data_IF_371115158417
#
_entry.id   IF_371115158417
#
_cell.length_a   1.000
_cell.length_b   1.000
_cell.length_c   1.000
_cell.angle_alpha   90.00
_cell.angle_beta   90.00
_cell.angle_gamma   90.00
#
_symmetry.space_group_name_H-M   'P 1'
#
loop_
_entity.id
_entity.type
_entity.pdbx_description
1 polymer ?
#
# COMPACT_ATOMS: atom_id res chain seq x y z
N UNK A 1 6.82 13.68 27.32
CA UNK A 1 7.31 13.69 26.01
C UNK A 1 6.80 15.38 25.17
N UNK A 2 7.72 15.89 24.37
CA UNK A 2 8.12 16.57 23.88
C UNK A 2 7.10 17.47 22.94
N UNK A 3 6.32 18.41 23.22
CA UNK A 3 6.04 18.71 21.89
C UNK A 3 6.84 20.20 21.12
N UNK A 4 7.26 19.72 19.79
CA UNK A 4 8.20 21.14 19.56
C UNK A 4 6.88 21.75 18.30
N UNK A 5 6.76 23.05 18.59
CA UNK A 5 6.41 24.09 18.04
C UNK A 5 6.88 25.03 17.05
N UNK A 6 6.28 24.56 15.36
CA UNK A 6 7.05 24.70 14.47
C UNK A 6 5.67 26.18 13.67
N UNK A 7 6.11 26.63 12.68
CA UNK A 7 5.18 27.09 11.38
C UNK A 7 5.26 26.67 10.46
N UNK A 8 3.92 25.86 10.07
CA UNK A 8 4.14 25.17 8.67
C UNK A 8 3.04 26.01 8.19
N UNK A 9 3.27 25.79 6.23
CA UNK A 9 2.33 26.11 5.28
C UNK A 9 1.70 24.90 5.14
N UNK A 10 0.52 25.16 4.88
CA UNK A 10 -0.47 23.99 4.32
C UNK A 10 -0.88 24.49 2.88
N UNK A 11 -1.38 23.12 2.05
CA UNK A 11 -2.38 23.71 0.89
C UNK A 11 -3.95 23.79 1.46
N UNK A 12 -4.38 24.77 1.23
CA UNK A 12 -5.95 24.65 1.54
C UNK A 12 -6.37 23.71 1.82
N UNK A 13 -6.45 22.32 0.73
CA UNK A 13 -7.19 21.31 1.01
C UNK A 13 -6.67 20.47 1.85
N UNK A 14 -5.08 20.11 2.19
CA UNK A 14 -4.46 19.70 3.49
C UNK A 14 -5.10 20.20 4.85
N UNK A 15 -5.20 21.94 4.98
CA UNK A 15 -6.21 22.14 5.73
C UNK A 15 -7.28 21.58 5.79
N UNK A 16 -7.93 22.32 5.52
CA UNK A 16 -9.55 21.58 5.46
C UNK A 16 -9.74 20.09 5.73
N UNK A 17 -8.75 19.14 5.35
CA UNK A 17 -8.60 17.81 5.94
C UNK A 17 -8.51 17.76 7.53
N UNK A 18 -7.52 18.27 7.89
CA UNK A 18 -7.46 18.27 9.45
C UNK A 18 -8.28 18.96 10.01
N UNK A 19 -8.76 19.70 9.26
CA UNK A 19 -10.08 20.50 10.13
C UNK A 19 -11.15 19.87 10.01
N UNK A 20 -11.23 18.94 8.96
CA UNK A 20 -12.63 17.73 8.84
C UNK A 20 -12.67 16.79 9.95
N UNK A 21 -11.40 16.40 10.52
CA UNK A 21 -10.71 15.49 11.42
C UNK A 21 -11.08 16.01 13.03
N UNK A 22 -11.38 17.04 13.14
CA UNK A 22 -11.29 17.57 14.64
C UNK A 22 -12.81 18.09 14.79
N UNK A 23 -13.27 18.57 13.32
CA UNK A 23 -14.87 18.58 13.56
C UNK A 23 -15.38 17.16 13.88
N UNK A 24 -15.19 16.32 13.17
CA UNK A 24 -15.28 14.48 13.33
C UNK A 24 -15.15 14.00 14.74
N UNK A 25 -14.99 14.68 15.61
CA UNK A 25 -13.83 14.33 17.16
C UNK A 25 -12.39 13.69 17.02
N UNK A 26 -12.05 13.04 15.84
CA UNK A 26 -11.31 11.91 15.94
C UNK A 26 -9.47 12.84 16.68
N UNK A 27 -9.67 13.89 16.77
CA UNK A 27 -8.67 14.52 17.14
C UNK A 27 -9.55 16.10 18.01
N UNK A 28 -8.29 15.93 19.09
CA UNK A 28 -8.58 17.54 19.59
C UNK A 28 -8.22 19.16 19.14
N UNK A 29 -7.26 18.96 18.25
CA UNK A 29 -6.91 20.26 17.75
C UNK A 29 -6.00 19.67 16.11
N UNK A 30 -6.13 20.57 15.24
CA UNK A 30 -5.46 20.57 14.12
C UNK A 30 -3.80 20.09 14.50
N UNK A 31 -3.43 20.32 15.28
CA UNK A 31 -1.69 19.95 15.39
C UNK A 31 -1.61 18.76 15.79
N UNK A 32 -2.70 18.40 16.79
CA UNK A 32 -3.10 17.00 17.35
C UNK A 32 -2.88 15.67 15.56
N UNK A 33 -4.18 16.54 14.80
CA UNK A 33 -4.43 15.72 13.41
C UNK A 33 -3.57 15.30 13.12
N UNK A 34 -2.72 16.97 12.42
CA UNK A 34 -1.82 16.64 11.53
C UNK A 34 -0.65 15.52 12.23
N UNK A 35 -0.13 15.86 13.37
CA UNK A 35 1.19 14.38 13.83
C UNK A 35 0.70 13.37 14.38
N UNK A 36 -0.83 13.25 14.20
CA UNK A 36 -1.13 11.67 14.19
C UNK A 36 -1.29 11.08 12.72
N UNK A 37 -1.80 12.18 11.92
CA UNK A 37 -2.01 11.31 10.45
C UNK A 37 -0.17 11.15 10.34
N UNK A 38 0.78 12.05 10.47
CA UNK A 38 2.10 12.01 10.04
C UNK A 38 2.48 10.77 10.57
N UNK A 39 2.07 10.28 12.27
CA UNK A 39 2.43 9.08 12.64
C UNK A 39 2.18 8.08 11.89
N UNK A 40 0.39 7.85 11.53
CA UNK A 40 -0.09 6.44 10.74
C UNK A 40 1.13 6.65 9.47
N UNK A 41 0.25 7.89 8.62
CA UNK A 41 1.18 7.48 7.53
C UNK A 41 3.05 7.00 7.79
N UNK A 42 3.91 7.51 8.62
CA UNK A 42 5.07 6.86 8.84
C UNK A 42 4.97 5.60 9.18
N UNK A 43 3.90 4.89 10.62
CA UNK A 43 3.51 3.44 10.47
C UNK A 43 3.15 2.47 9.56
N UNK A 44 2.17 3.19 7.89
CA UNK A 44 2.29 2.65 6.86
C UNK A 44 3.40 2.22 6.20
N UNK A 45 4.20 2.92 6.22
CA UNK A 45 5.27 2.53 5.27
C UNK A 45 6.20 2.23 6.06
N UNK A 46 6.35 2.15 7.30
CA UNK A 46 7.26 1.35 7.83
C UNK A 46 6.65 -0.13 7.75
N UNK A 47 5.73 -0.28 7.56
CA UNK A 47 5.19 -1.90 7.44
C UNK A 47 5.27 -2.08 6.46
N UNK A 48 5.19 -1.70 5.36
CA UNK A 48 4.89 -1.67 3.84
C UNK A 48 6.46 -2.28 3.36
N UNK A 49 7.47 -1.30 4.18
CA UNK A 49 9.08 -1.45 3.56
C UNK A 49 9.50 -2.89 4.72
N UNK A 50 9.24 -3.27 6.06
CA UNK A 50 9.13 -4.15 6.67
C UNK A 50 8.25 -5.97 6.12
N UNK A 51 7.55 -5.16 5.45
CA UNK A 51 7.16 -6.87 4.71
C UNK A 51 7.57 -6.72 3.40
N UNK A 52 8.30 -6.11 2.76
CA UNK A 52 9.04 -6.07 1.25
C UNK A 52 10.13 -6.56 2.02
N UNK A 53 11.31 -6.12 2.92
CA UNK A 53 12.03 -6.46 3.39
C UNK A 53 12.47 -7.70 3.73
N UNK A 54 11.06 -8.46 4.31
CA UNK A 54 11.10 -9.92 5.07
C UNK A 54 10.65 -11.11 3.60
N UNK A 55 9.67 -10.20 2.56
CA UNK A 55 9.46 -11.54 1.23
C UNK A 55 11.26 -11.22 0.84
N UNK A 56 11.80 -10.28 0.40
CA UNK A 56 13.08 -10.09 -0.23
C UNK A 56 14.31 -11.45 0.78
N UNK A 57 14.25 -11.24 2.00
CA UNK A 57 15.69 -11.66 2.54
C UNK A 57 14.48 -13.66 2.46
N UNK A 58 13.12 -13.93 2.01
CA UNK A 58 12.68 -15.47 2.23
C UNK A 58 13.13 -15.66 0.92
N UNK A 59 13.01 -14.68 0.17
CA UNK A 59 13.55 -15.41 -1.62
C UNK A 59 15.20 -15.54 -1.45
N UNK A 60 15.62 -14.86 -1.00
CA UNK A 60 17.37 -14.91 -1.00
C UNK A 60 17.61 -16.14 -0.24
N UNK A 61 16.88 -16.50 0.77
CA UNK A 61 17.51 -17.60 1.16
C UNK A 61 16.89 -19.13 0.91
N UNK A 62 16.24 -18.74 -0.33
CA UNK A 62 15.83 -19.97 -1.48
C UNK A 62 16.64 -20.49 -2.05
N UNK A 63 17.48 -22.21 -2.05
CA UNK A 63 18.15 -22.31 -3.10
C UNK A 63 18.28 -22.00 -4.59
N UNK A 64 19.41 -22.03 -4.65
CA UNK A 64 19.75 -21.64 -6.17
C UNK A 64 19.23 -22.61 -7.24
N UNK A 65 18.75 -23.20 -7.39
CA UNK A 65 17.95 -24.56 -8.14
C UNK A 65 16.41 -24.57 -7.70
N UNK A 66 15.89 -23.63 -6.87
CA UNK A 66 14.70 -23.66 -6.88
C UNK A 66 14.48 -22.17 -7.78
N UNK A 67 15.14 -21.48 -8.59
CA UNK A 67 15.26 -20.43 -8.96
C UNK A 67 15.05 -21.09 -10.42
N UNK A 68 13.76 -20.41 -11.23
CA UNK A 68 13.19 -20.79 -12.53
C UNK A 68 13.77 -19.40 -13.57
N UNK A 69 13.93 -19.71 -14.54
CA UNK A 69 14.77 -18.76 -16.28
C UNK A 69 13.47 -18.03 -15.88
N UNK A 70 13.28 -16.74 -16.07
CA UNK A 70 12.04 -16.13 -17.07
C UNK A 70 11.74 -16.27 -17.90
N UNK A 71 10.51 -16.45 -18.47
CA UNK A 71 10.10 -16.72 -19.75
C UNK A 71 9.87 -15.09 -20.66
N UNK A 72 9.71 -15.54 -21.50
CA UNK A 72 9.85 -14.36 -22.52
C UNK A 72 8.38 -13.36 -22.41
N UNK A 73 8.57 -12.22 -21.97
CA UNK A 73 7.27 -11.65 -21.29
C UNK A 73 5.98 -11.98 -21.77
N UNK A 74 5.56 -12.47 -23.31
CA UNK A 74 4.54 -12.99 -23.62
C UNK A 74 4.07 -14.30 -23.32
N UNK A 75 4.97 -15.07 -22.43
CA UNK A 75 4.57 -15.97 -21.99
C UNK A 75 4.54 -16.78 -20.97
N UNK A 76 4.85 -15.22 -19.70
CA UNK A 76 5.21 -14.90 -18.49
C UNK A 76 4.14 -15.26 -17.93
N UNK A 77 2.70 -14.88 -18.30
CA UNK A 77 1.61 -14.30 -17.63
C UNK A 77 0.69 -16.26 -18.28
N UNK A 78 1.20 -16.95 -19.28
CA UNK A 78 0.37 -17.66 -19.67
C UNK A 78 -0.15 -18.46 -18.48
N UNK A 79 0.12 -19.34 -17.49
CA UNK A 79 -0.34 -20.15 -16.23
C UNK A 79 -1.27 -19.34 -15.76
N UNK A 80 -0.87 -18.06 -15.30
CA UNK A 80 -1.96 -17.24 -14.68
C UNK A 80 -3.41 -16.61 -15.55
N UNK A 81 -3.07 -16.85 -16.83
CA UNK A 81 -4.41 -16.43 -18.22
C UNK A 81 -4.79 -17.85 -17.52
N UNK A 82 -4.17 -18.73 -17.79
CA UNK A 82 -4.99 -20.33 -17.82
C UNK A 82 -5.98 -20.33 -16.67
N UNK A 83 -5.56 -20.40 -15.97
CA UNK A 83 -5.80 -20.02 -14.07
C UNK A 83 -7.09 -19.84 -13.92
N UNK A 84 -6.76 -18.11 -14.42
CA UNK A 84 -8.03 -17.41 -14.24
C UNK A 84 -9.09 -17.88 -15.34
N UNK A 85 -8.85 -18.54 -16.92
CA UNK A 85 -9.86 -19.11 -17.48
C UNK A 85 -10.70 -20.15 -16.41
N UNK A 86 -9.85 -21.11 -16.39
CA UNK A 86 -10.23 -22.72 -15.23
C UNK A 86 -11.39 -21.70 -14.18
N UNK A 87 -11.50 -20.73 -13.74
CA UNK A 87 -12.47 -20.21 -12.57
C UNK A 87 -13.39 -19.02 -13.09
N UNK A 88 -13.40 -19.06 -15.10
CA UNK A 88 -14.48 -18.20 -15.03
C UNK A 88 -15.52 -18.84 -14.97
N UNK A 89 -17.14 -18.81 -15.20
CA UNK A 89 -18.14 -19.46 -15.04
C UNK A 89 -18.28 -19.62 -16.54
N UNK A 90 -18.86 -20.52 -17.01
CA UNK A 90 -19.23 -21.08 -18.07
C UNK A 90 -20.25 -20.39 -18.95
N UNK A 91 -19.97 -18.80 -19.25
CA UNK A 91 -21.14 -18.12 -20.10
C UNK A 91 -21.26 -16.65 -19.81
N UNK A 92 -20.03 -16.27 -19.44
CA UNK A 92 -20.02 -14.95 -19.71
C UNK A 92 -19.10 -13.51 -21.08
N UNK A 93 -19.41 -14.83 -22.26
CA UNK A 93 -18.83 -15.16 -23.44
C UNK A 93 -20.35 -15.16 -24.64
N UNK A 94 -21.24 -13.98 -24.43
CA UNK A 94 -22.59 -13.47 -25.07
C UNK A 94 -23.26 -12.71 -24.58
N UNK A 95 -22.52 -11.26 -25.42
CA UNK A 95 -23.95 -10.61 -25.76
C UNK A 95 -22.83 -9.30 -26.94
N UNK A 96 -22.65 -9.17 -27.70
CA UNK A 96 -22.66 -8.89 -28.73
C UNK A 96 -23.72 -8.24 -29.61
#
# INVERSE_FOLDING_TARGET
MGVHKQSVSFTDQAFAFARELVEAGEYPNISAAVSGELARARATREKERKLFEVEVQRRLSLPLDTWEPLAESADFTGDARNHLLSILPAGSGNNR
#
